data_IF_406985116582
#
_entry.id   IF_406985116582
#
_cell.length_a   1.000
_cell.length_b   1.000
_cell.length_c   1.000
_cell.angle_alpha   90.00
_cell.angle_beta   90.00
_cell.angle_gamma   90.00
#
_symmetry.space_group_name_H-M   'P 1'
#
loop_
_entity.id
_entity.type
_entity.pdbx_description
1 polymer ?
#
# COMPACT_ATOMS: atom_id res chain seq x y z
N UNK A 1 6.19 -21.53 19.93
CA UNK A 1 6.31 -22.70 19.04
C UNK A 1 6.63 -22.13 17.66
N UNK A 2 7.67 -23.15 16.76
CA UNK A 2 7.84 -22.64 15.37
C UNK A 2 7.10 -23.24 14.52
N UNK A 3 6.19 -22.47 13.71
CA UNK A 3 5.38 -23.59 12.79
C UNK A 3 6.32 -23.66 11.17
N UNK A 4 6.45 -25.35 11.16
CA UNK A 4 7.00 -25.43 9.69
C UNK A 4 5.65 -25.38 9.11
N UNK A 5 5.95 -25.02 7.64
CA UNK A 5 5.00 -24.82 6.98
C UNK A 5 4.27 -26.28 6.74
N UNK A 6 3.19 -26.46 6.85
CA UNK A 6 2.40 -27.83 7.15
C UNK A 6 1.53 -27.97 5.43
N UNK A 7 1.41 -26.60 5.19
CA UNK A 7 0.46 -26.57 3.92
C UNK A 7 1.07 -27.02 2.66
N UNK A 8 -0.42 -27.70 1.74
CA UNK A 8 0.07 -27.99 0.56
C UNK A 8 0.76 -27.28 -0.54
N UNK A 9 0.93 -26.52 -0.08
CA UNK A 9 1.16 -25.54 -1.27
C UNK A 9 2.88 -25.04 -0.56
N UNK A 10 3.32 -25.87 -0.05
CA UNK A 10 5.11 -25.87 0.46
C UNK A 10 5.86 -25.32 -0.42
N UNK A 11 6.97 -24.75 -0.46
CA UNK A 11 8.28 -24.48 -1.37
C UNK A 11 9.74 -24.82 -0.63
N UNK A 12 10.02 -26.08 -0.98
CA UNK A 12 11.72 -26.23 -0.83
C UNK A 12 12.78 -24.78 -0.82
N UNK A 13 13.13 -24.46 0.23
CA UNK A 13 14.49 -23.59 0.52
C UNK A 13 13.71 -22.11 1.74
N UNK A 14 12.61 -22.58 2.21
CA UNK A 14 12.57 -21.32 3.20
C UNK A 14 12.98 -22.28 4.59
N UNK A 15 14.21 -21.92 4.66
CA UNK A 15 14.74 -22.06 5.96
C UNK A 15 15.15 -21.24 7.11
N UNK A 16 14.19 -20.07 6.96
CA UNK A 16 14.00 -18.70 7.98
C UNK A 16 13.39 -18.87 8.78
N UNK A 17 13.40 -19.09 10.22
CA UNK A 17 12.30 -19.44 10.84
C UNK A 17 11.44 -17.94 11.49
N UNK A 18 9.70 -18.11 10.88
CA UNK A 18 9.51 -17.56 10.86
C UNK A 18 8.16 -18.03 10.49
N UNK A 19 6.67 -17.41 11.15
CA UNK A 19 5.30 -17.96 11.48
C UNK A 19 4.76 -16.78 10.20
N UNK A 20 5.15 -16.40 9.33
CA UNK A 20 4.66 -15.51 8.64
C UNK A 20 4.89 -16.50 6.79
N UNK A 21 3.92 -16.72 6.30
CA UNK A 21 3.96 -17.08 5.04
C UNK A 21 2.87 -16.43 4.07
N UNK A 22 3.43 -16.23 2.80
CA UNK A 22 2.84 -15.50 1.86
C UNK A 22 2.64 -16.42 0.40
N UNK A 23 1.43 -16.52 0.35
CA UNK A 23 0.97 -17.00 -0.84
C UNK A 23 1.67 -16.62 -2.66
N UNK A 24 1.91 -17.12 -3.47
CA UNK A 24 2.52 -16.39 -4.92
C UNK A 24 0.60 -16.08 -5.36
N UNK A 25 0.34 -14.80 -5.74
CA UNK A 25 -0.35 -14.68 -6.64
C UNK A 25 -0.12 -14.58 -8.03
N UNK A 26 -1.10 -14.53 -8.72
CA UNK A 26 -1.01 -14.02 -10.51
C UNK A 26 -0.21 -12.48 -10.85
N UNK A 27 -0.35 -11.89 -9.53
CA UNK A 27 0.16 -10.29 -9.42
C UNK A 27 1.25 -10.20 -8.94
N UNK A 28 1.86 -11.16 -7.73
CA UNK A 28 2.96 -11.14 -7.34
C UNK A 28 4.41 -12.01 -8.54
N UNK A 29 3.58 -12.95 -9.32
CA UNK A 29 4.20 -13.72 -10.18
C UNK A 29 4.29 -12.64 -11.40
N UNK A 30 3.77 -11.82 -12.00
CA UNK A 30 4.14 -11.16 -13.04
C UNK A 30 4.92 -10.37 -12.65
N UNK A 31 5.23 -9.55 -11.80
CA UNK A 31 6.19 -9.08 -10.79
C UNK A 31 7.59 -9.63 -10.69
N UNK A 32 7.43 -10.99 -10.36
CA UNK A 32 8.78 -11.80 -11.07
C UNK A 32 9.20 -12.24 -11.87
N UNK A 33 8.32 -12.23 -12.64
CA UNK A 33 8.85 -12.96 -14.56
C UNK A 33 9.54 -11.13 -14.93
N UNK A 34 8.66 -10.01 -14.61
CA UNK A 34 9.21 -8.47 -15.13
C UNK A 34 10.76 -8.08 -14.56
N UNK A 35 10.85 -8.95 -12.99
CA UNK A 35 12.45 -8.51 -12.82
C UNK A 35 13.94 -9.65 -13.07
N UNK A 36 13.23 -10.32 -13.75
CA UNK A 36 14.71 -11.52 -14.60
C UNK A 36 15.25 -12.32 -13.64
N UNK A 37 14.72 -12.76 -12.44
CA UNK A 37 14.75 -13.37 -11.47
C UNK A 37 14.06 -14.50 -11.74
N UNK A 38 13.44 -14.93 -12.90
CA UNK A 38 12.69 -16.12 -13.35
C UNK A 38 14.31 -17.72 -13.36
N UNK A 39 15.48 -17.06 -13.87
CA UNK A 39 16.45 -17.84 -13.97
C UNK A 39 16.79 -18.23 -12.67
N UNK A 40 16.92 -17.23 -11.39
CA UNK A 40 17.37 -17.75 -10.14
C UNK A 40 16.54 -18.78 -9.16
N UNK A 41 15.06 -18.78 -9.47
CA UNK A 41 14.11 -19.62 -8.82
C UNK A 41 13.15 -19.86 -9.75
N UNK A 42 13.19 -20.65 -10.63
CA UNK A 42 12.58 -21.50 -11.38
C UNK A 42 11.25 -22.61 -11.02
N UNK A 43 11.69 -22.81 -9.92
CA UNK A 43 11.34 -23.71 -9.18
C UNK A 43 9.64 -22.82 -8.78
N UNK A 44 9.20 -21.84 -8.80
CA UNK A 44 8.47 -20.77 -8.29
C UNK A 44 7.44 -20.87 -8.86
N UNK A 45 5.99 -21.01 -8.26
CA UNK A 45 4.64 -21.63 -9.55
C UNK A 45 3.86 -20.41 -8.44
N UNK A 46 2.40 -20.01 -9.21
CA UNK A 46 1.35 -19.34 -8.63
C UNK A 46 0.94 -20.49 -7.98
N UNK A 47 0.52 -19.77 -6.37
CA UNK A 47 -0.55 -20.64 -5.61
C UNK A 47 0.69 -20.93 -4.16
N UNK A 48 1.67 -21.37 -4.44
CA UNK A 48 2.96 -22.13 -3.75
C UNK A 48 2.87 -20.97 -2.96
N UNK A 49 3.48 -21.03 -1.51
CA UNK A 49 4.14 -20.40 -0.09
C UNK A 49 5.48 -19.86 0.26
N UNK A 50 5.67 -18.84 0.24
CA UNK A 50 7.38 -18.56 0.70
C UNK A 50 6.99 -17.76 2.06
N UNK A 51 7.99 -18.33 2.89
CA UNK A 51 8.45 -17.26 4.37
C UNK A 51 8.20 -16.02 3.86
N UNK A 52 7.64 -15.07 4.54
CA UNK A 52 7.93 -13.30 4.15
C UNK A 52 9.50 -12.82 4.14
N UNK A 53 9.95 -13.28 4.44
CA UNK A 53 11.52 -12.31 4.71
C UNK A 53 11.57 -13.39 3.00
N UNK A 54 11.47 -14.60 2.75
CA UNK A 54 11.94 -14.90 1.52
C UNK A 54 10.77 -14.78 -0.30
N UNK A 55 9.48 -14.37 0.48
CA UNK A 55 8.90 -13.39 -0.54
C UNK A 55 9.51 -12.19 -0.65
N UNK A 56 9.46 -11.20 0.19
CA UNK A 56 10.46 -10.24 0.09
C UNK A 56 11.69 -10.10 -0.65
N UNK A 57 12.54 -10.91 -0.61
CA UNK A 57 13.60 -10.92 -1.15
C UNK A 57 13.93 -11.41 -2.79
N UNK A 58 12.21 -12.36 -3.17
CA UNK A 58 12.03 -12.27 -4.48
C UNK A 58 11.46 -11.25 -5.30
N UNK A 59 10.50 -11.36 -4.81
CA UNK A 59 9.22 -10.73 -5.48
C UNK A 59 9.07 -9.20 -5.41
N UNK A 60 9.59 -8.33 -4.03
CA UNK A 60 9.38 -7.32 -3.38
C UNK A 60 11.09 -6.85 -3.08
N UNK A 61 11.95 -7.44 -3.71
CA UNK A 61 13.10 -6.60 -3.74
C UNK A 61 13.30 -4.97 -3.55
N UNK A 62 12.91 -4.18 -3.78
CA UNK A 62 12.91 -2.72 -4.08
C UNK A 62 11.95 -2.30 -2.62
N UNK A 63 10.99 -3.12 -1.81
CA UNK A 63 10.50 -2.89 -1.10
C UNK A 63 11.44 -2.14 0.52
N UNK A 64 12.43 -3.05 0.42
CA UNK A 64 13.81 -2.15 1.21
C UNK A 64 14.67 -0.97 0.56
N UNK A 65 14.30 -0.27 -0.25
CA UNK A 65 15.04 0.20 -1.42
C UNK A 65 14.11 1.70 -1.04
N UNK A 66 13.56 1.64 0.25
CA UNK A 66 13.15 3.21 1.11
C UNK A 66 14.91 3.70 1.19
N UNK A 67 15.03 4.78 -0.33
CA UNK A 67 16.36 5.72 0.10
C UNK A 67 17.22 5.70 1.27
N UNK A 68 18.12 5.83 0.71
CA UNK A 68 19.65 6.45 1.63
C UNK A 68 19.15 7.86 1.63
N UNK A 69 17.62 8.80 1.48
CA UNK A 69 17.57 10.46 1.85
C UNK A 69 17.21 10.45 3.37
N UNK A 70 18.23 10.47 4.31
CA UNK A 70 18.76 11.32 4.80
C UNK A 70 18.95 12.81 4.51
N UNK A 71 17.77 12.99 4.04
CA UNK A 71 17.51 14.61 3.20
C UNK A 71 16.85 15.04 4.65
N UNK A 72 18.03 15.70 5.84
CA UNK A 72 17.33 16.81 6.43
C UNK A 72 16.98 17.74 5.82
N UNK A 73 16.05 18.05 5.98
CA UNK A 73 15.61 19.62 5.51
C UNK A 73 14.39 19.49 4.38
N UNK A 74 13.41 19.84 4.53
CA UNK A 74 12.68 20.84 4.27
C UNK A 74 11.92 20.90 2.61
N UNK A 75 11.33 21.15 1.82
CA UNK A 75 10.42 21.63 1.05
C UNK A 75 10.24 20.65 0.11
N UNK A 76 8.44 20.73 -0.33
CA UNK A 76 8.15 19.58 -1.31
C UNK A 76 8.77 19.68 -3.07
N UNK A 77 8.88 18.95 -4.12
CA UNK A 77 8.96 19.17 -5.15
C UNK A 77 8.77 17.28 -5.77
N UNK A 78 7.32 17.10 -5.94
CA UNK A 78 6.84 16.64 -6.85
C UNK A 78 7.37 16.82 -7.86
N UNK A 79 8.34 16.02 -8.75
CA UNK A 79 8.39 16.22 -10.48
C UNK A 79 7.46 14.95 -10.83
N UNK A 80 6.71 14.26 -11.43
CA UNK A 80 6.19 13.43 -12.55
C UNK A 80 4.87 14.01 -13.05
N UNK A 81 5.12 14.76 -14.61
CA UNK A 81 4.45 14.69 -15.91
C UNK A 81 5.43 13.82 -16.61
N UNK A 82 4.10 13.30 -17.37
CA UNK A 82 2.95 14.03 -18.52
C UNK A 82 2.23 13.31 -18.53
N UNK A 83 1.28 13.85 -18.16
CA UNK A 83 -0.50 13.33 -19.19
C UNK A 83 -1.39 15.06 -19.13
N UNK A 84 -1.37 14.70 -20.42
CA UNK A 84 -2.40 16.63 -20.43
C UNK A 84 -3.20 16.79 -19.61
N UNK A 85 -3.43 17.59 -19.25
CA UNK A 85 -4.28 18.56 -18.65
C UNK A 85 -4.09 20.11 -19.42
N UNK A 86 -5.30 20.30 -20.47
CA UNK A 86 -5.44 21.03 -21.13
C UNK A 86 -6.15 22.34 -19.64
N UNK A 87 -5.41 22.91 -19.98
CA UNK A 87 -5.64 24.31 -19.33
C UNK A 87 -6.95 25.11 -19.36
N UNK A 88 -7.65 24.99 -18.49
CA UNK A 88 -9.00 25.63 -18.66
C UNK A 88 -9.35 25.96 -17.51
N UNK A 89 -9.52 26.91 -17.02
CA UNK A 89 -10.06 28.03 -15.70
C UNK A 89 -11.26 27.34 -14.67
N UNK A 90 -10.18 27.54 -13.48
CA UNK A 90 -10.89 27.63 -12.82
C UNK A 90 -10.02 27.59 -10.81
N UNK A 91 -8.69 28.08 -10.66
CA UNK A 91 -8.44 27.49 -9.43
C UNK A 91 -8.99 27.58 -8.00
N UNK A 92 -10.27 28.37 -8.13
CA UNK A 92 -10.85 28.39 -7.12
C UNK A 92 -11.81 26.52 -6.24
N UNK A 93 -12.00 26.31 -7.78
CA UNK A 93 -12.73 24.50 -7.44
C UNK A 93 -11.80 23.85 -7.34
N UNK A 94 -10.72 23.70 -7.80
CA UNK A 94 -9.74 22.47 -7.38
C UNK A 94 -9.15 22.62 -5.93
N UNK A 95 -8.69 24.16 -5.41
CA UNK A 95 -8.62 24.05 -3.95
C UNK A 95 -10.07 23.63 -2.90
N UNK A 96 -11.11 24.04 -3.25
CA UNK A 96 -12.83 24.06 -2.49
C UNK A 96 -12.29 22.05 -2.62
N UNK A 97 -12.40 21.59 -3.80
CA UNK A 97 -12.26 20.18 -3.60
C UNK A 97 -11.52 19.32 -3.12
N UNK A 98 -10.05 19.86 -3.00
CA UNK A 98 -9.31 19.14 -2.33
C UNK A 98 -9.23 19.44 -1.04
N UNK A 99 -9.97 20.49 -0.66
CA UNK A 99 -9.82 20.97 0.66
C UNK A 99 -11.28 19.94 1.85
N UNK A 100 -12.57 20.04 0.80
CA UNK A 100 -13.00 18.66 1.09
C UNK A 100 -12.54 17.64 1.53
N UNK A 101 -11.91 16.85 0.43
CA UNK A 101 -10.99 15.82 0.69
C UNK A 101 -10.56 15.88 2.01
N UNK A 102 -9.59 16.61 2.11
CA UNK A 102 -8.76 16.42 3.02
C UNK A 102 -9.49 16.21 4.27
N UNK A 103 -10.09 17.52 4.46
CA UNK A 103 -11.30 17.67 5.85
C UNK A 103 -12.37 15.86 6.17
N UNK A 104 -12.57 15.72 5.13
CA UNK A 104 -13.36 14.12 4.87
C UNK A 104 -12.49 13.07 5.33
N UNK A 105 -11.30 13.11 4.76
CA UNK A 105 -10.24 11.92 5.27
C UNK A 105 -9.72 12.39 6.85
N UNK A 106 -9.67 13.24 7.39
CA UNK A 106 -9.38 13.82 8.27
C UNK A 106 -10.49 12.58 9.71
N UNK A 107 -11.92 13.55 9.54
CA UNK A 107 -12.84 13.22 10.32
C UNK A 107 -13.02 11.72 9.59
N UNK A 108 -12.87 11.13 8.81
CA UNK A 108 -12.69 9.53 9.15
C UNK A 108 -11.76 9.07 9.79
N UNK A 109 -10.56 9.42 9.78
CA UNK A 109 -9.70 9.00 10.48
C UNK A 109 -9.38 8.85 12.37
N UNK A 110 -10.40 9.71 12.20
CA UNK A 110 -10.84 10.36 13.62
C UNK A 110 -11.45 9.43 14.15
N UNK A 111 -12.89 9.09 13.54
CA UNK A 111 -13.78 8.02 13.52
C UNK A 111 -13.31 6.75 14.08
N UNK A 112 -12.70 6.14 12.98
CA UNK A 112 -12.07 4.98 12.93
C UNK A 112 -10.97 4.27 14.30
N UNK A 113 -9.98 5.52 13.86
CA UNK A 113 -9.23 5.16 14.78
C UNK A 113 -8.58 5.95 16.02
N UNK A 114 -9.63 6.59 16.89
CA UNK A 114 -9.27 7.33 18.23
C UNK A 114 -10.35 7.04 18.62
N UNK A 115 -11.76 7.15 18.01
CA UNK A 115 -13.06 6.82 18.63
C UNK A 115 -13.57 5.38 18.95
N UNK A 116 -12.66 4.50 17.73
CA UNK A 116 -13.02 3.13 17.14
C UNK A 116 -14.56 2.86 17.25
N UNK A 117 -15.19 4.04 16.55
CA UNK A 117 -16.51 3.69 16.75
C UNK A 117 -17.09 3.29 15.15
N UNK A 118 -17.75 2.41 14.85
CA UNK A 118 -18.14 2.00 13.67
C UNK A 118 -18.33 3.30 12.96
N UNK A 119 -18.43 3.17 11.17
CA UNK A 119 -18.38 4.03 11.00
C UNK A 119 -19.94 4.20 10.50
N UNK A 120 -20.22 5.45 10.59
CA UNK A 120 -21.83 5.83 10.53
C UNK A 120 -21.90 6.25 9.05
N UNK A 121 -22.49 5.67 7.83
CA UNK A 121 -22.56 6.10 6.33
C UNK A 121 -23.86 7.11 6.09
N UNK A 122 -24.71 7.27 7.12
CA UNK A 122 -26.23 8.47 6.97
C UNK A 122 -25.23 9.37 6.14
N UNK A 123 -26.16 9.97 5.50
CA UNK A 123 -25.53 11.41 4.43
C UNK A 123 -25.86 12.34 5.30
N UNK A 124 -27.14 12.43 6.12
CA UNK A 124 -27.23 13.30 6.60
C UNK A 124 -26.15 14.25 7.65
N UNK A 125 -25.83 12.42 8.63
CA UNK A 125 -24.96 12.89 10.08
C UNK A 125 -23.79 12.97 9.71
N UNK A 126 -23.48 12.29 8.60
CA UNK A 126 -21.82 12.46 7.91
C UNK A 126 -21.68 14.15 7.31
N UNK A 127 -22.53 14.88 6.82
CA UNK A 127 -22.89 16.33 6.67
C UNK A 127 -22.45 16.90 8.01
N UNK A 128 -23.34 16.65 8.98
CA UNK A 128 -22.91 17.16 10.10
C UNK A 128 -21.52 17.34 10.73
N UNK A 129 -21.00 15.73 10.45
CA UNK A 129 -19.82 15.43 10.77
C UNK A 129 -18.37 16.54 10.28
N UNK A 130 -18.71 16.81 9.22
CA UNK A 130 -17.92 17.46 8.43
C UNK A 130 -18.03 19.09 8.66
N UNK A 131 -19.29 19.93 8.61
CA UNK A 131 -19.87 20.89 8.91
C UNK A 131 -18.81 21.63 10.62
N UNK A 132 -19.57 19.99 11.56
CA UNK A 132 -18.51 20.48 12.75
C UNK A 132 -16.41 20.74 13.23
N UNK A 133 -16.31 19.49 12.19
CA UNK A 133 -15.17 20.04 11.74
C UNK A 133 -14.31 21.24 11.15
N UNK A 134 -15.44 22.20 10.57
CA UNK A 134 -14.84 23.43 9.52
C UNK A 134 -15.31 24.49 10.56
N UNK A 135 -15.84 24.07 12.21
CA UNK A 135 -15.88 25.51 12.82
C UNK A 135 -14.60 25.68 13.51
#
# INVERSE_FOLDING_TARGET
MRFKNTDPYFINNCTKPTNRFRVIIELSYEKYQKKNMFELYSYLHIGQQLCHSHYCNIIEVDRGRKSNKKLKNSSKKKILEPTELIEDSNDNIDTTFFSNIKIMTKVLYEQQRQKCTNLELDPIKFKNMIEDANS
#
